data_IF_881875326131
#
_entry.id   IF_881875326131
#
_cell.length_a   1.000
_cell.length_b   1.000
_cell.length_c   1.000
_cell.angle_alpha   90.00
_cell.angle_beta   90.00
_cell.angle_gamma   90.00
#
_symmetry.space_group_name_H-M   'P 1'
#
loop_
_entity.id
_entity.type
_entity.pdbx_description
1 polymer ?
#
# COMPACT_ATOMS: atom_id res chain seq x y z
N UNK A 1 -5.69 21.16 23.81
CA UNK A 1 -4.57 20.95 25.07
C UNK A 1 -3.60 20.33 24.77
N UNK A 2 -2.70 21.32 23.51
CA UNK A 2 -1.71 20.21 22.97
C UNK A 2 -0.72 21.68 22.21
N UNK A 3 -0.06 22.41 23.22
CA UNK A 3 1.29 23.02 22.74
C UNK A 3 2.38 22.58 23.43
N UNK A 4 3.57 21.94 23.13
CA UNK A 4 4.66 22.11 23.46
C UNK A 4 5.87 21.61 22.16
N UNK A 5 6.35 22.24 20.92
CA UNK A 5 7.74 21.99 21.25
C UNK A 5 8.26 23.23 20.03
N UNK A 6 8.19 24.54 20.28
CA UNK A 6 8.95 25.46 19.25
C UNK A 6 10.36 25.94 20.35
N UNK A 7 11.63 25.73 18.88
CA UNK A 7 12.76 26.54 19.65
C UNK A 7 14.16 25.10 19.82
N UNK A 8 15.00 25.64 19.15
CA UNK A 8 16.09 26.64 19.05
C UNK A 8 17.32 26.45 17.80
N UNK A 9 17.18 27.36 17.17
CA UNK A 9 18.34 27.98 16.15
C UNK A 9 19.40 27.84 17.06
N UNK A 10 20.57 27.38 16.89
CA UNK A 10 21.97 27.57 17.03
C UNK A 10 23.00 27.74 15.43
N UNK A 11 23.05 29.12 15.05
CA UNK A 11 24.29 29.62 14.44
C UNK A 11 25.21 29.27 14.86
N UNK A 12 26.32 28.81 14.09
CA UNK A 12 27.97 29.28 14.25
C UNK A 12 28.69 29.22 13.37
N UNK A 13 29.61 29.58 13.21
CA UNK A 13 29.97 30.05 11.62
C UNK A 13 31.04 30.13 11.15
N UNK A 14 31.10 30.07 9.83
CA UNK A 14 32.30 30.30 8.70
C UNK A 14 33.94 30.12 9.01
N UNK A 15 34.90 29.14 8.33
CA UNK A 15 36.03 29.55 7.88
C UNK A 15 36.23 28.66 6.79
N UNK A 16 36.92 29.54 5.69
CA UNK A 16 37.52 28.94 4.61
C UNK A 16 38.71 29.55 4.85
N UNK A 17 40.22 29.37 4.46
CA UNK A 17 40.58 29.14 2.86
C UNK A 17 41.56 28.25 3.00
N UNK A 18 41.39 27.65 1.75
CA UNK A 18 42.83 27.30 0.97
C UNK A 18 43.93 25.91 0.69
N UNK A 19 44.01 25.67 -0.04
CA UNK A 19 44.93 24.37 -0.13
C UNK A 19 44.44 24.18 -1.64
N UNK A 20 45.18 24.31 -2.72
CA UNK A 20 45.49 23.64 -4.14
C UNK A 20 46.72 22.24 -3.93
N UNK A 21 46.51 21.65 -4.23
CA UNK A 21 47.44 20.82 -4.77
C UNK A 21 47.04 19.53 -6.03
N UNK A 22 47.69 19.64 -7.28
CA UNK A 22 48.04 18.88 -8.07
C UNK A 22 47.15 17.76 -7.99
N UNK A 23 46.43 16.95 -9.09
CA UNK A 23 46.82 16.18 -9.53
C UNK A 23 47.40 15.04 -9.64
N UNK A 24 47.03 13.85 -9.98
CA UNK A 24 47.64 12.40 -10.80
C UNK A 24 46.59 11.11 -10.52
N UNK A 25 45.78 10.49 -11.37
CA UNK A 25 46.03 9.10 -11.71
C UNK A 25 44.50 8.87 -11.83
N UNK A 26 44.41 8.88 -13.18
CA UNK A 26 43.24 7.88 -13.64
C UNK A 26 43.34 6.45 -13.18
N UNK A 27 42.70 6.06 -13.21
CA UNK A 27 42.75 4.43 -12.83
C UNK A 27 41.11 4.22 -12.36
N UNK A 28 40.54 3.75 -13.57
CA UNK A 28 39.24 2.72 -13.63
C UNK A 28 38.35 2.25 -12.58
N UNK A 29 37.25 2.89 -12.44
CA UNK A 29 36.07 2.45 -11.86
C UNK A 29 34.73 2.23 -13.11
N UNK A 30 35.27 1.66 -13.90
CA UNK A 30 33.98 1.12 -14.97
C UNK A 30 33.51 0.01 -14.15
N UNK A 31 32.47 -0.08 -13.72
CA UNK A 31 31.53 -0.86 -12.93
C UNK A 31 30.45 -0.86 -12.07
N UNK A 32 29.97 0.50 -12.51
CA UNK A 32 28.81 0.79 -11.58
C UNK A 32 27.59 0.18 -12.80
N UNK A 33 27.10 -1.27 -12.03
CA UNK A 33 26.29 -1.76 -13.02
C UNK A 33 24.57 -1.04 -12.67
N UNK A 34 24.38 -0.60 -14.09
CA UNK A 34 23.06 0.04 -14.29
C UNK A 34 21.76 -0.59 -13.58
N UNK A 35 21.06 -0.25 -12.55
CA UNK A 35 20.09 -0.97 -12.21
C UNK A 35 19.29 -1.53 -13.13
N UNK A 36 18.84 -3.14 -13.21
CA UNK A 36 18.61 -3.62 -14.23
C UNK A 36 16.70 -3.05 -14.28
N UNK A 37 16.76 -1.67 -15.12
CA UNK A 37 15.10 -1.61 -15.06
C UNK A 37 14.44 -2.70 -16.21
N UNK A 38 13.62 -3.29 -14.84
CA UNK A 38 12.86 -4.42 -15.16
C UNK A 38 11.42 -3.46 -16.04
N UNK A 39 11.70 -3.47 -17.63
CA UNK A 39 10.27 -3.08 -18.11
C UNK A 39 10.15 -3.37 -18.91
N UNK A 40 8.34 -4.37 -17.87
CA UNK A 40 7.65 -5.46 -18.78
C UNK A 40 7.02 -4.35 -19.71
N UNK A 41 7.63 -4.64 -20.99
CA UNK A 41 6.94 -4.31 -22.60
C UNK A 41 5.42 -5.72 -22.32
N UNK A 42 4.66 -4.88 -21.54
CA UNK A 42 2.98 -5.60 -21.80
C UNK A 42 2.22 -5.14 -22.93
N UNK A 43 2.22 -5.67 -23.54
CA UNK A 43 0.99 -5.45 -24.96
C UNK A 43 -0.35 -4.96 -24.24
N UNK A 44 -0.70 -3.79 -24.89
CA UNK A 44 -2.23 -3.31 -24.37
C UNK A 44 -3.13 -4.05 -25.27
N UNK A 45 -2.88 -5.24 -25.06
CA UNK A 45 -4.27 -6.22 -25.31
C UNK A 45 -4.56 -6.96 -24.19
N UNK A 46 -5.52 -6.13 -23.13
CA UNK A 46 -6.16 -7.02 -22.01
C UNK A 46 -6.55 -8.74 -22.50
N UNK A 47 -5.76 -9.19 -21.51
CA UNK A 47 -6.17 -10.88 -22.14
C UNK A 47 -7.06 -11.30 -21.47
N UNK A 48 -8.33 -12.06 -22.10
CA UNK A 48 -9.28 -12.51 -21.85
C UNK A 48 -8.89 -12.93 -20.37
N UNK A 49 -8.06 -13.64 -19.80
CA UNK A 49 -7.47 -14.23 -18.31
C UNK A 49 -8.17 -12.78 -17.62
N UNK A 50 -7.62 -12.16 -17.64
CA UNK A 50 -7.92 -10.29 -16.41
C UNK A 50 -9.41 -10.41 -16.25
N UNK A 51 -10.27 -10.27 -17.49
CA UNK A 51 -11.82 -10.34 -17.55
C UNK A 51 -12.52 -11.48 -16.31
N UNK A 52 -11.73 -12.84 -16.70
CA UNK A 52 -12.05 -13.87 -15.61
C UNK A 52 -11.80 -14.38 -14.50
N UNK A 53 -10.50 -13.26 -14.22
CA UNK A 53 -10.46 -12.55 -12.31
C UNK A 53 -11.49 -11.88 -12.39
N UNK A 54 -11.59 -10.95 -12.69
CA UNK A 54 -12.31 -9.58 -12.17
C UNK A 54 -13.65 -10.44 -12.00
N UNK A 55 -14.52 -10.89 -13.06
CA UNK A 55 -15.43 -11.77 -13.20
C UNK A 55 -15.90 -12.88 -11.66
N UNK A 56 -14.94 -13.28 -11.36
CA UNK A 56 -14.56 -14.05 -9.91
C UNK A 56 -14.53 -13.06 -9.10
N UNK A 57 -14.02 -12.05 -9.09
CA UNK A 57 -13.93 -11.12 -7.82
C UNK A 57 -15.16 -10.58 -7.43
N UNK A 58 -15.69 -10.08 -8.53
CA UNK A 58 -17.11 -9.62 -8.66
C UNK A 58 -18.56 -10.31 -8.20
N UNK A 59 -18.19 -11.81 -8.40
CA UNK A 59 -18.80 -12.78 -7.82
C UNK A 59 -18.80 -13.34 -6.31
N UNK A 60 -17.45 -13.18 -6.46
CA UNK A 60 -17.32 -13.41 -4.57
C UNK A 60 -17.79 -12.48 -4.00
N UNK A 61 -17.45 -10.68 -4.20
CA UNK A 61 -18.13 -9.67 -3.51
C UNK A 61 -19.44 -9.92 -3.49
N UNK A 62 -20.04 -10.22 -4.03
CA UNK A 62 -21.85 -10.71 -4.11
C UNK A 62 -22.22 -11.36 -3.51
N UNK A 63 -21.18 -12.74 -3.45
CA UNK A 63 -21.54 -13.67 -2.54
C UNK A 63 -21.03 -13.36 -0.78
N UNK A 64 -20.47 -12.92 -0.42
CA UNK A 64 -19.93 -12.60 0.76
C UNK A 64 -21.02 -11.04 0.82
N UNK A 65 -21.89 -10.47 0.40
CA UNK A 65 -22.50 -9.03 0.51
C UNK A 65 -21.40 -8.24 1.27
N UNK A 66 -19.83 -7.73 0.94
CA UNK A 66 -18.83 -7.34 1.27
C UNK A 66 -18.92 -5.93 1.00
N UNK A 67 -19.25 -5.46 0.39
CA UNK A 67 -20.33 -3.77 0.27
C UNK A 67 -21.17 -3.49 0.74
N UNK A 68 -21.75 -4.24 1.76
CA UNK A 68 -23.42 -3.99 1.90
C UNK A 68 -23.23 -3.65 3.44
N UNK A 69 -22.41 -3.60 4.11
CA UNK A 69 -22.40 -3.08 5.51
C UNK A 69 -20.49 -2.34 5.78
N UNK A 70 -21.23 -1.16 5.82
CA UNK A 70 -20.40 0.04 6.34
C UNK A 70 -20.05 0.01 7.98
N UNK A 71 -18.93 0.28 8.60
CA UNK A 71 -18.94 1.24 9.68
C UNK A 71 -18.70 0.03 10.85
N UNK A 72 -18.59 -1.66 10.41
CA UNK A 72 -18.79 -2.54 11.48
C UNK A 72 -17.45 -2.38 12.16
N UNK A 73 -18.03 -2.31 13.54
CA UNK A 73 -16.15 -1.91 14.57
C UNK A 73 -15.24 -3.09 14.34
N UNK A 74 -15.72 -4.44 14.01
CA UNK A 74 -14.67 -5.67 13.27
C UNK A 74 -13.43 -4.64 12.69
N UNK A 75 -14.00 -4.63 11.56
CA UNK A 75 -13.23 -4.41 10.48
C UNK A 75 -12.50 -3.13 10.86
N UNK A 76 -13.66 -1.91 11.82
CA UNK A 76 -12.55 -0.80 12.44
C UNK A 76 -11.32 -0.97 13.20
N UNK A 77 -11.58 -2.03 14.00
CA UNK A 77 -10.33 -2.58 15.25
C UNK A 77 -9.35 -3.30 14.27
N UNK A 78 -9.35 -3.62 13.31
CA UNK A 78 -8.61 -4.14 12.19
C UNK A 78 -7.34 -3.02 11.90
N UNK A 79 -8.10 -2.18 10.75
CA UNK A 79 -7.44 -0.83 10.91
C UNK A 79 -6.43 -0.14 11.35
N UNK A 80 -7.56 -0.26 12.80
CA UNK A 80 -6.56 0.60 14.46
C UNK A 80 -5.39 0.06 14.30
N UNK A 81 -5.39 -1.31 14.60
CA UNK A 81 -4.43 -2.15 14.81
C UNK A 81 -2.96 -2.62 14.21
N UNK A 82 -3.40 -2.12 12.72
CA UNK A 82 -2.93 -1.92 11.67
C UNK A 82 -1.92 -0.99 11.72
N UNK A 83 -2.66 0.24 11.62
CA UNK A 83 -2.02 2.11 11.69
C UNK A 83 -0.79 1.95 13.56
N UNK A 84 -1.58 1.00 14.36
CA UNK A 84 -0.55 1.25 15.92
C UNK A 84 0.42 0.14 15.73
N UNK A 85 0.39 -0.99 15.22
CA UNK A 85 1.29 -2.14 15.12
C UNK A 85 2.55 -1.48 13.55
N UNK A 86 2.24 -1.21 12.51
CA UNK A 86 2.66 -0.42 11.86
C UNK A 86 3.20 1.13 11.92
N UNK A 87 2.84 1.75 12.85
CA UNK A 87 2.73 3.04 13.72
C UNK A 87 3.00 4.27 12.17
N UNK A 88 2.02 3.62 11.48
CA UNK A 88 1.26 4.98 10.14
C UNK A 88 0.27 5.47 10.62
N UNK A 89 0.13 6.58 9.94
CA UNK A 89 -1.06 7.63 10.03
C UNK A 89 -2.16 7.20 9.32
N UNK A 90 -2.06 6.51 8.16
CA UNK A 90 -3.40 5.66 7.25
C UNK A 90 -3.37 4.32 7.49
N UNK A 91 -4.20 3.58 7.00
CA UNK A 91 -4.55 2.87 7.17
C UNK A 91 -5.76 2.02 7.02
N UNK A 92 -5.89 1.22 5.70
CA UNK A 92 -7.35 0.45 5.65
C UNK A 92 -7.56 -0.84 4.99
N UNK A 93 -8.84 -1.07 4.82
CA UNK A 93 -9.41 -2.48 3.87
C UNK A 93 -9.58 -1.89 3.13
N UNK A 94 -9.78 -1.85 1.58
CA UNK A 94 -9.98 -1.60 0.45
C UNK A 94 -10.61 -3.23 -0.32
N UNK A 95 -11.88 -2.92 -0.59
CA UNK A 95 -12.46 -4.25 -1.83
C UNK A 95 -12.40 -3.98 -2.99
N UNK A 96 -11.76 -4.35 -4.15
CA UNK A 96 -11.97 -4.35 -5.50
C UNK A 96 -12.94 -4.66 -6.08
N UNK A 97 -14.17 -3.67 -6.81
CA UNK A 97 -15.20 -3.94 -7.16
C UNK A 97 -15.22 -3.17 -8.14
N UNK A 98 -15.01 -4.10 -9.82
CA UNK A 98 -14.33 -2.93 -11.12
C UNK A 98 -13.36 -2.36 -11.05
N UNK A 99 -13.35 -1.10 -11.26
CA UNK A 99 -12.55 0.11 -11.62
C UNK A 99 -12.47 0.89 -10.21
N UNK A 100 -12.88 0.24 -9.17
CA UNK A 100 -13.64 0.80 -7.96
C UNK A 100 -12.89 0.33 -6.39
N UNK A 101 -12.08 0.98 -6.06
CA UNK A 101 -11.79 0.69 -4.75
C UNK A 101 -12.36 1.24 -3.50
N UNK A 102 -13.34 0.41 -2.74
CA UNK A 102 -14.39 0.65 -1.38
C UNK A 102 -13.89 0.43 -0.63
N UNK A 103 -13.56 1.79 0.33
CA UNK A 103 -12.85 1.71 1.41
C UNK A 103 -14.17 0.93 2.66
N UNK A 104 -14.15 -0.45 3.21
CA UNK A 104 -14.85 -0.80 4.29
C UNK A 104 -14.55 -0.85 5.38
N UNK A 105 -13.46 -0.03 5.66
CA UNK A 105 -12.97 0.68 7.50
C UNK A 105 -11.74 1.45 6.64
N UNK A 106 -11.10 2.41 7.64
CA UNK A 106 -10.29 3.07 7.29
C UNK A 106 -9.61 4.02 8.39
N UNK A 107 -8.47 4.38 8.89
CA UNK A 107 -8.09 5.34 9.55
C UNK A 107 -6.90 6.06 8.72
N UNK A 108 -7.35 7.66 8.86
CA UNK A 108 -6.76 8.84 8.32
C UNK A 108 -7.25 9.14 6.30
N UNK A 109 -8.25 8.37 6.37
CA UNK A 109 -8.95 8.58 4.71
C UNK A 109 -10.21 8.83 5.08
N UNK A 110 -10.25 10.11 4.46
CA UNK A 110 -12.04 10.88 4.66
C UNK A 110 -12.75 9.96 3.78
N UNK A 111 -12.21 9.76 2.36
CA UNK A 111 -12.89 9.31 1.12
C UNK A 111 -13.39 7.83 1.28
N UNK A 112 -14.94 7.58 1.05
CA UNK A 112 -15.54 6.14 0.66
C UNK A 112 -15.26 5.47 -0.08
N UNK A 113 -14.17 6.05 -1.13
CA UNK A 113 -13.48 4.96 -2.23
C UNK A 113 -12.81 5.53 -3.41
N UNK A 114 -12.09 5.22 -4.15
CA UNK A 114 -10.94 5.88 -5.09
C UNK A 114 -11.52 4.99 -6.07
N UNK A 115 -10.26 5.55 -7.43
CA UNK A 115 -10.42 4.57 -8.42
C UNK A 115 -9.04 3.90 -8.31
N UNK A 116 -9.35 2.53 -8.49
CA UNK A 116 -8.52 1.45 -8.43
C UNK A 116 -6.92 1.83 -8.96
N UNK A 117 -7.11 2.19 -10.51
CA UNK A 117 -6.17 2.69 -11.12
C UNK A 117 -5.63 3.89 -10.18
N UNK A 118 -5.95 4.24 -9.37
CA UNK A 118 -5.17 5.39 -8.98
C UNK A 118 -4.56 4.94 -7.25
N UNK A 119 -4.35 3.66 -7.17
CA UNK A 119 -3.86 2.82 -5.73
C UNK A 119 -3.19 2.18 -5.60
N UNK A 120 -2.16 1.87 -4.97
CA UNK A 120 -1.20 0.54 -5.12
C UNK A 120 -1.93 -0.43 -4.59
N UNK A 121 -2.90 -0.36 -3.72
CA UNK A 121 -3.66 -1.44 -3.47
C UNK A 121 -3.81 -2.68 -4.72
N UNK A 122 -4.31 -2.18 -5.80
CA UNK A 122 -4.77 -2.57 -7.63
C UNK A 122 -3.40 -3.54 -7.40
N UNK A 123 -2.41 -3.21 -7.93
CA UNK A 123 -0.93 -3.79 -8.07
C UNK A 123 -1.19 -5.17 -6.62
N UNK A 124 -1.50 -4.54 -5.29
CA UNK A 124 -1.17 -5.92 -4.57
C UNK A 124 -2.15 -6.61 -4.69
N UNK A 125 -3.95 -6.79 -5.43
CA UNK A 125 -4.28 -7.35 -5.34
C UNK A 125 -4.64 -8.49 -6.54
N UNK A 126 -3.94 -7.95 -7.87
CA UNK A 126 -3.74 -8.52 -9.65
C UNK A 126 -2.23 -9.53 -9.07
N UNK A 127 -1.28 -8.59 -8.31
CA UNK A 127 0.06 -9.62 -8.66
C UNK A 127 0.54 -10.00 -7.59
N UNK A 128 0.50 -9.41 -6.04
CA UNK A 128 1.02 -10.11 -4.73
C UNK A 128 0.08 -11.16 -4.09
N UNK A 129 0.66 -12.68 -4.37
CA UNK A 129 0.31 -13.77 -3.41
C UNK A 129 0.42 -13.27 -1.68
N UNK A 130 1.67 -12.22 -1.77
CA UNK A 130 1.89 -12.01 -0.21
C UNK A 130 1.60 -10.65 0.09
N UNK A 131 2.22 -10.23 1.34
CA UNK A 131 2.62 -8.59 2.12
C UNK A 131 3.61 -7.85 0.65
N UNK A 132 3.28 -6.68 0.24
CA UNK A 132 4.29 -5.93 -0.51
C UNK A 132 4.72 -5.00 0.44
N UNK A 133 5.50 -3.77 0.28
CA UNK A 133 5.86 -3.10 0.64
C UNK A 133 6.64 -2.38 -0.15
N UNK A 134 6.17 -1.10 -0.31
CA UNK A 134 7.03 0.05 -1.41
C UNK A 134 7.70 1.39 -0.46
N UNK A 135 8.78 1.21 -0.28
CA UNK A 135 9.40 2.11 0.54
C UNK A 135 9.46 3.06 0.44
N UNK A 136 9.35 3.94 -1.05
CA UNK A 136 9.10 5.44 -1.28
C UNK A 136 8.69 4.91 -2.90
N UNK A 137 7.19 5.82 -2.88
CA UNK A 137 6.81 5.12 -3.95
C UNK A 137 6.92 6.76 -4.98
N UNK A 138 8.16 7.52 -4.73
CA UNK A 138 8.66 8.43 -5.73
C UNK A 138 10.09 7.51 -6.56
N UNK A 139 10.59 6.87 -5.95
CA UNK A 139 11.28 6.07 -6.37
C UNK A 139 11.01 4.84 -7.60
N UNK A 140 9.57 4.55 -7.41
CA UNK A 140 8.62 3.52 -8.19
C UNK A 140 8.36 4.32 -9.37
N UNK A 141 9.11 4.23 -10.67
CA UNK A 141 8.66 4.53 -12.24
C UNK A 141 7.28 4.25 -12.25
N UNK A 142 6.55 3.07 -12.26
CA UNK A 142 5.54 3.30 -12.26
C UNK A 142 4.47 3.78 -11.30
N UNK A 143 4.99 4.31 -10.70
CA UNK A 143 3.51 5.05 -10.16
C UNK A 143 4.25 7.17 -10.03
N UNK A 144 4.95 7.25 -11.10
CA UNK A 144 5.25 8.31 -11.34
C UNK A 144 4.17 8.86 -11.79
N UNK A 145 3.63 10.10 -11.59
CA UNK A 145 2.41 11.13 -12.10
C UNK A 145 0.77 10.15 -11.55
N UNK A 146 0.94 9.08 -11.05
CA UNK A 146 -0.22 8.46 -10.12
C UNK A 146 -1.13 9.78 -9.30
N UNK A 147 -2.36 9.61 -9.95
CA UNK A 147 -3.34 10.42 -8.94
C UNK A 147 -3.38 10.36 -7.54
N UNK A 148 -2.77 9.55 -7.21
CA UNK A 148 -3.07 9.35 -6.21
C UNK A 148 -1.77 10.02 -4.87
N UNK A 149 -0.84 10.32 -5.50
CA UNK A 149 0.28 11.10 -5.13
C UNK A 149 0.42 12.39 -5.56
N UNK A 150 -0.95 13.01 -6.76
CA UNK A 150 -1.17 14.30 -6.71
C UNK A 150 -2.35 14.59 -5.79
N UNK A 151 -2.65 13.86 -5.79
CA UNK A 151 -3.86 14.10 -4.64
C UNK A 151 -3.46 14.23 -3.00
N UNK A 152 -2.57 13.28 -2.65
CA UNK A 152 -1.75 13.06 -1.45
C UNK A 152 -0.56 12.90 -1.54
N UNK A 153 0.34 14.20 -2.04
CA UNK A 153 1.30 14.37 -2.39
C UNK A 153 2.30 13.89 -1.38
N UNK A 154 2.04 14.30 0.12
CA UNK A 154 2.51 13.45 1.02
C UNK A 154 2.84 12.50 1.33
N UNK A 155 1.94 11.52 0.27
CA UNK A 155 1.88 9.89 0.79
C UNK A 155 3.23 8.88 -0.03
N UNK A 156 4.43 9.02 0.76
CA UNK A 156 5.40 8.30 0.39
C UNK A 156 5.71 6.89 0.40
N UNK A 157 5.34 5.92 1.55
CA UNK A 157 5.50 5.11 2.37
C UNK A 157 4.19 3.72 1.48
N UNK A 158 3.95 2.92 0.94
CA UNK A 158 3.00 1.84 1.56
C UNK A 158 3.22 0.52 1.57
N UNK A 159 2.87 -0.26 2.27
CA UNK A 159 2.39 -1.74 2.37
C UNK A 159 0.94 -2.15 1.87
N UNK A 160 0.91 -3.38 1.84
CA UNK A 160 0.09 -4.17 1.24
C UNK A 160 -0.15 -5.77 1.40
N UNK A 161 -0.99 -5.96 2.38
CA UNK A 161 -1.77 -7.80 2.06
C UNK A 161 -2.46 -7.96 1.39
N UNK A 162 -2.73 -8.89 0.17
CA UNK A 162 -4.07 -9.40 -0.25
C UNK A 162 -5.32 -9.91 1.02
N UNK A 163 -6.64 -9.59 0.91
CA UNK A 163 -7.47 -10.22 1.18
C UNK A 163 -7.92 -11.60 0.18
N UNK A 164 -7.21 -12.89 0.28
CA UNK A 164 -7.53 -13.77 0.09
C UNK A 164 -8.62 -14.77 0.40
N UNK A 165 -9.95 -14.98 -0.21
CA UNK A 165 -10.77 -16.11 0.49
C UNK A 165 -10.53 -17.24 0.14
N UNK A 166 -11.11 -17.82 1.05
CA UNK A 166 -11.11 -19.19 1.11
C UNK A 166 -11.61 -20.19 -0.62
N UNK A 167 -11.71 -19.68 -1.64
CA UNK A 167 -11.98 -20.13 -2.40
C UNK A 167 -10.41 -19.23 -3.68
N UNK A 168 -9.40 -18.67 -2.85
CA UNK A 168 -8.61 -18.50 -3.82
C UNK A 168 -8.54 -16.64 -4.29
N UNK A 169 -9.89 -16.08 -4.21
CA UNK A 169 -10.00 -15.20 -4.87
C UNK A 169 -9.23 -13.81 -4.42
N UNK A 170 -8.71 -13.00 -4.95
CA UNK A 170 -8.10 -12.05 -4.06
C UNK A 170 -9.59 -10.90 -4.57
N UNK A 171 -10.51 -10.18 -3.59
CA UNK A 171 -11.18 -9.36 -3.01
C UNK A 171 -10.64 -8.13 -3.03
N UNK A 172 -9.56 -8.10 -2.43
CA UNK A 172 -9.20 -6.51 -1.86
C UNK A 172 -7.96 -6.45 -1.07
N UNK A 173 -7.57 -6.27 -0.28
CA UNK A 173 -6.11 -5.82 0.05
C UNK A 173 -6.62 -4.86 2.10
N UNK A 174 -5.74 -5.06 2.92
CA UNK A 174 -5.10 -4.69 4.08
C UNK A 174 -3.81 -3.69 3.72
N UNK A 175 -3.85 -2.33 3.97
CA UNK A 175 -3.03 -1.78 3.66
C UNK A 175 -2.55 -0.80 4.86
N UNK A 176 -1.52 -0.26 4.79
CA UNK A 176 -1.14 1.14 5.34
C UNK A 176 -0.22 2.17 4.84
N UNK A 177 0.11 3.29 4.84
CA UNK A 177 0.71 4.38 4.41
C UNK A 177 1.15 5.16 5.00
N UNK A 178 2.34 6.05 4.74
CA UNK A 178 2.51 7.12 5.68
C UNK A 178 3.29 8.03 4.85
N UNK A 179 3.40 9.33 4.87
CA UNK A 179 4.18 10.46 4.15
C UNK A 179 5.67 10.75 4.61
N UNK A 180 6.30 9.79 5.06
CA UNK A 180 7.56 9.44 5.09
C UNK A 180 7.83 8.08 4.54
N UNK A 181 9.23 7.90 3.85
CA UNK A 181 9.82 6.64 3.69
C UNK A 181 9.78 5.86 4.57
N UNK A 182 9.78 4.60 4.66
CA UNK A 182 10.26 3.34 5.65
C UNK A 182 10.44 2.41 5.56
N UNK A 183 10.43 1.66 6.01
CA UNK A 183 10.42 0.26 5.94
C UNK A 183 10.01 -0.58 7.47
N UNK A 184 8.73 -1.27 6.92
CA UNK A 184 8.49 -2.47 8.14
C UNK A 184 9.49 -3.33 8.20
N UNK A 185 9.41 -3.85 9.40
CA UNK A 185 9.86 -5.18 10.44
C UNK A 185 9.54 -5.88 9.21
N UNK A 186 10.39 -7.35 9.52
CA UNK A 186 9.75 -8.64 9.61
C UNK A 186 8.12 -8.89 10.07
N UNK A 187 7.99 -8.62 11.44
CA UNK A 187 7.06 -8.94 12.55
C UNK A 187 6.04 -7.91 12.08
N UNK A 188 6.08 -6.45 11.94
CA UNK A 188 5.08 -5.69 11.06
C UNK A 188 4.55 -5.85 9.80
N UNK A 189 5.22 -6.62 9.16
CA UNK A 189 4.84 -7.25 7.80
C UNK A 189 4.24 -8.53 7.87
N UNK A 190 4.14 -9.47 9.07
CA UNK A 190 3.99 -10.61 9.20
C UNK A 190 2.57 -10.65 9.76
N UNK A 191 2.02 -9.48 10.86
CA UNK A 191 1.40 -9.26 11.38
C UNK A 191 0.12 -8.56 10.70
N UNK A 192 0.59 -7.55 9.49
CA UNK A 192 -0.19 -6.97 8.31
C UNK A 192 -0.92 -8.05 7.81
N UNK A 193 -0.04 -9.41 7.32
CA UNK A 193 -0.49 -10.64 6.29
C UNK A 193 -1.25 -11.20 7.11
N UNK A 194 -1.24 -11.21 8.76
CA UNK A 194 -2.12 -11.84 9.71
C UNK A 194 -3.60 -11.21 9.90
N UNK A 195 -3.62 -10.03 9.87
CA UNK A 195 -5.11 -9.42 9.32
C UNK A 195 -5.25 -8.96 8.29
N UNK A 196 -4.43 -9.15 7.15
CA UNK A 196 -5.54 -9.52 6.03
C UNK A 196 -6.27 -10.98 6.15
N UNK A 197 -5.69 -12.06 6.54
CA UNK A 197 -5.98 -13.68 6.06
C UNK A 197 -7.28 -13.13 7.29
N UNK A 198 -7.20 -12.59 8.75
CA UNK A 198 -8.43 -12.18 9.71
C UNK A 198 -9.52 -11.62 9.29
N UNK A 199 -9.35 -10.74 8.18
CA UNK A 199 -10.11 -9.68 7.22
C UNK A 199 -11.33 -10.88 6.86
N UNK A 200 -10.08 -10.90 5.52
CA UNK A 200 -10.86 -12.45 4.44
C UNK A 200 -11.98 -13.41 5.68
N UNK A 201 -11.65 -14.20 6.33
CA UNK A 201 -12.23 -14.75 7.31
C UNK A 201 -13.55 -14.32 8.15
N UNK A 202 -13.42 -12.91 8.58
CA UNK A 202 -14.27 -11.99 9.04
C UNK A 202 -15.69 -11.61 8.22
N UNK A 203 -15.20 -11.31 6.67
CA UNK A 203 -15.76 -11.55 5.13
C UNK A 203 -16.65 -12.86 5.04
N UNK A 204 -16.29 -13.54 5.46
CA UNK A 204 -16.82 -14.97 5.01
C UNK A 204 -17.80 -15.87 5.57
N UNK A 205 -17.88 -15.38 6.98
CA UNK A 205 -18.45 -15.46 8.39
C UNK A 205 -19.43 -14.91 8.29
N UNK A 206 -19.77 -13.83 7.52
CA UNK A 206 -20.82 -12.77 7.81
C UNK A 206 -21.82 -12.85 6.60
N UNK A 207 -21.02 -13.92 5.54
CA UNK A 207 -21.60 -14.01 4.16
C UNK A 207 -23.39 -14.22 4.38
N UNK A 208 -24.46 -14.18 3.41
CA UNK A 208 -25.69 -14.75 4.08
C UNK A 208 -26.06 -15.96 4.03
N UNK A 209 -26.57 -16.32 4.37
CA UNK A 209 -26.61 -17.93 4.53
C UNK A 209 -25.63 -18.98 5.43
N UNK A 210 -24.43 -18.55 6.52
CA UNK A 210 -23.72 -19.14 6.99
C UNK A 210 -23.79 -18.68 8.34
N UNK A 211 -25.06 -19.45 8.89
CA UNK A 211 -25.32 -19.75 10.26
C UNK A 211 -23.84 -19.50 11.27
N UNK A 212 -23.61 -19.09 11.95
CA UNK A 212 -22.41 -19.04 13.19
C UNK A 212 -22.34 -20.56 13.65
N UNK A 213 -21.11 -20.77 13.65
CA UNK A 213 -20.52 -22.59 13.97
C UNK A 213 -20.66 -22.25 15.51
#
# INVERSE_FOLDING_TARGET
MWRWFRNKAGAHPLAQPGGEIADEAEAGIDTLAKPRVWAPTVPMSVPAVLDEAANRRESELRRLAALQARGELAYQYVVETAARICQTPIAAIALLDGDTLWFKASVGICAESTAASHSPCLMVIEHSPAVTQIPDLRCEARFAGYPLLAAHPTTYYYAGAPLITSQGVPVGAVSVADDRPRELSPVQLRTLELLARQTALLLEARAPGQAPP
#
